data_IF_980304598341
#
_entry.id   IF_980304598341
#
_cell.length_a   1.000
_cell.length_b   1.000
_cell.length_c   1.000
_cell.angle_alpha   90.00
_cell.angle_beta   90.00
_cell.angle_gamma   90.00
#
_symmetry.space_group_name_H-M   'P 1'
#
loop_
_entity.id
_entity.type
_entity.pdbx_description
1 polymer ?
#
# COMPACT_ATOMS: atom_id res chain seq x y z
N UNK A 1 7.87 -54.27 -10.77
CA UNK A 1 6.85 -53.95 -9.58
C UNK A 1 7.46 -52.95 -8.14
N UNK A 2 7.76 -51.63 -8.55
CA UNK A 2 8.70 -51.29 -8.19
C UNK A 2 7.85 -50.66 -6.82
N UNK A 3 7.83 -50.70 -5.55
CA UNK A 3 7.47 -50.13 -4.32
C UNK A 3 7.53 -48.62 -3.82
N UNK A 4 6.81 -47.87 -3.67
CA UNK A 4 6.84 -46.74 -3.13
C UNK A 4 6.87 -46.69 -1.85
N UNK A 5 8.20 -46.68 -1.24
CA UNK A 5 7.91 -45.97 0.31
C UNK A 5 7.40 -44.56 0.51
N UNK A 6 6.35 -44.83 1.81
CA UNK A 6 5.70 -43.52 2.50
C UNK A 6 6.71 -42.71 3.42
N UNK A 7 7.00 -42.05 3.02
CA UNK A 7 7.74 -41.24 4.33
C UNK A 7 7.01 -41.10 5.74
N UNK A 8 7.76 -41.51 6.97
CA UNK A 8 7.30 -41.27 8.27
C UNK A 8 6.72 -40.30 8.89
N UNK A 9 5.65 -39.78 9.15
CA UNK A 9 5.23 -39.05 9.93
C UNK A 9 5.93 -38.21 11.00
N UNK A 10 6.72 -37.32 10.92
CA UNK A 10 7.29 -36.05 12.04
C UNK A 10 6.87 -35.81 13.19
N UNK A 11 6.72 -36.32 14.16
CA UNK A 11 6.12 -36.46 15.71
C UNK A 11 6.41 -34.70 15.99
N UNK A 12 5.36 -33.67 15.78
CA UNK A 12 5.45 -32.42 16.25
C UNK A 12 5.32 -32.28 17.78
N UNK A 13 6.64 -31.71 18.23
CA UNK A 13 6.79 -31.51 19.81
C UNK A 13 5.94 -30.47 20.09
N UNK A 14 4.89 -30.88 21.48
CA UNK A 14 4.10 -30.27 22.28
C UNK A 14 4.94 -29.24 22.91
N UNK A 15 5.27 -28.27 22.49
CA UNK A 15 5.79 -27.03 23.66
C UNK A 15 5.17 -25.71 22.70
N UNK A 16 3.83 -25.58 24.00
CA UNK A 16 4.25 -23.83 23.82
C UNK A 16 2.15 -24.03 24.94
N UNK A 17 2.95 -23.66 26.45
CA UNK A 17 1.84 -23.50 27.45
C UNK A 17 1.84 -22.33 26.99
N UNK A 18 0.52 -21.68 26.89
CA UNK A 18 0.29 -20.57 27.10
C UNK A 18 0.03 -20.15 28.04
N UNK A 19 0.71 -19.19 29.24
CA UNK A 19 0.11 -18.72 30.23
C UNK A 19 -0.77 -17.57 29.64
N UNK A 20 -1.67 -17.79 30.15
CA UNK A 20 -2.89 -16.63 30.78
C UNK A 20 -2.49 -15.48 31.34
N UNK A 21 -1.98 -14.59 30.88
CA UNK A 21 -1.94 -13.08 31.44
C UNK A 21 -3.27 -12.79 31.91
N UNK A 22 -3.78 -12.69 32.94
CA UNK A 22 -5.04 -11.60 32.99
C UNK A 22 -4.46 -10.40 33.45
N UNK A 23 -5.32 -9.90 32.49
CA UNK A 23 -5.81 -8.28 31.96
C UNK A 23 -6.88 -7.82 33.41
N UNK A 24 -6.13 -6.84 33.65
CA UNK A 24 -7.14 -6.41 34.61
C UNK A 24 -8.31 -5.39 34.02
N UNK A 25 -9.62 -5.92 34.42
CA UNK A 25 -10.59 -5.39 33.91
C UNK A 25 -10.78 -3.87 34.02
N UNK A 26 -10.83 -3.05 33.04
CA UNK A 26 -11.15 -1.75 33.56
C UNK A 26 -12.74 -1.14 33.36
N UNK A 27 -13.26 -0.59 34.87
CA UNK A 27 -14.50 -0.47 35.23
C UNK A 27 -14.70 0.50 34.13
N UNK A 28 -16.68 0.58 34.01
CA UNK A 28 -17.30 1.45 33.42
C UNK A 28 -17.59 2.67 34.27
N UNK A 29 -16.89 3.81 33.85
CA UNK A 29 -17.05 5.47 34.43
C UNK A 29 -18.23 5.54 33.34
N UNK A 30 -19.19 5.61 34.10
CA UNK A 30 -20.91 6.89 33.64
C UNK A 30 -20.47 7.79 33.54
N UNK A 31 -20.29 8.49 32.37
CA UNK A 31 -20.20 10.20 32.19
C UNK A 31 -21.14 10.27 30.68
N UNK A 32 -22.50 10.30 31.26
CA UNK A 32 -23.64 11.46 30.85
C UNK A 32 -23.68 12.44 31.76
N UNK A 33 -23.94 13.85 30.90
CA UNK A 33 -24.52 14.14 30.12
C UNK A 33 -23.60 15.16 29.27
N UNK A 34 -24.35 15.91 27.98
CA UNK A 34 -25.39 16.41 28.06
C UNK A 34 -25.59 17.48 26.90
N UNK A 35 -27.07 17.04 26.11
CA UNK A 35 -27.29 17.59 24.92
C UNK A 35 -27.31 19.39 24.94
N UNK A 36 -26.56 19.63 23.54
CA UNK A 36 -26.76 21.32 23.47
C UNK A 36 -26.73 21.08 22.28
N UNK A 37 -28.20 21.42 21.83
CA UNK A 37 -28.43 21.89 20.42
C UNK A 37 -28.18 22.47 19.73
N UNK A 38 -27.85 23.66 19.12
CA UNK A 38 -27.70 24.66 18.59
C UNK A 38 -28.68 24.57 17.44
N UNK A 39 -29.77 25.79 17.77
CA UNK A 39 -30.68 25.78 17.01
C UNK A 39 -30.22 27.21 15.83
N UNK A 40 -30.60 27.02 14.31
CA UNK A 40 -31.29 27.69 13.46
C UNK A 40 -30.63 29.33 13.78
N UNK A 41 -29.70 29.79 12.70
CA UNK A 41 -29.78 30.92 12.21
C UNK A 41 -29.45 30.60 10.56
N UNK A 42 -30.50 31.03 9.77
CA UNK A 42 -30.28 30.83 8.62
C UNK A 42 -30.51 32.83 8.28
N UNK A 43 -29.29 32.84 7.45
CA UNK A 43 -28.82 34.62 7.36
C UNK A 43 -28.16 34.23 5.65
N UNK A 44 -29.69 34.26 4.45
CA UNK A 44 -29.48 34.71 3.23
C UNK A 44 -29.16 36.08 3.38
N UNK A 45 -28.13 36.95 2.87
CA UNK A 45 -27.67 38.19 2.90
C UNK A 45 -27.43 38.25 1.31
N UNK A 46 -28.04 38.90 -0.12
CA UNK A 46 -27.69 39.34 -1.00
C UNK A 46 -26.40 40.09 -1.48
N UNK A 47 -25.90 40.30 -2.32
CA UNK A 47 -25.53 40.96 -3.59
C UNK A 47 -24.81 42.57 -2.82
N UNK A 48 -23.75 42.33 -3.05
CA UNK A 48 -23.18 44.32 -3.73
C UNK A 48 -21.87 44.24 -3.82
N UNK A 49 -21.30 44.12 -5.95
CA UNK A 49 -19.88 44.75 -6.08
C UNK A 49 -20.36 46.38 -5.92
N UNK A 50 -19.82 47.24 -5.91
CA UNK A 50 -18.24 47.23 -6.87
C UNK A 50 -16.86 47.68 -6.79
N UNK A 51 -15.92 47.29 -7.41
CA UNK A 51 -14.56 47.82 -7.29
C UNK A 51 -14.39 49.42 -7.63
N UNK A 52 -13.45 50.03 -7.21
CA UNK A 52 -11.53 49.58 -7.64
C UNK A 52 -10.84 50.81 -6.57
N UNK A 53 -9.63 50.70 -7.03
CA UNK A 53 -8.42 51.10 -6.56
C UNK A 53 -8.13 51.36 -5.10
N UNK A 54 -6.34 50.64 -4.68
CA UNK A 54 -5.65 52.03 -4.35
C UNK A 54 -4.21 51.32 -4.69
N UNK A 55 -2.84 51.79 -5.57
CA UNK A 55 -1.69 51.51 -5.73
C UNK A 55 -1.56 51.75 -3.82
N UNK A 56 -0.45 51.03 -3.67
CA UNK A 56 0.43 50.72 -2.18
C UNK A 56 1.83 50.14 -2.86
N UNK A 57 3.20 50.92 -3.06
CA UNK A 57 4.11 50.51 -3.62
C UNK A 57 5.04 50.18 -2.01
N UNK A 58 5.07 48.82 -1.76
CA UNK A 58 6.40 49.18 -0.93
C UNK A 58 7.62 47.84 -0.84
N UNK A 59 8.51 48.45 -1.65
CA UNK A 59 9.82 47.76 -2.23
C UNK A 59 10.19 47.20 -0.47
N UNK A 60 9.92 46.05 -0.34
CA UNK A 60 11.05 45.33 0.50
C UNK A 60 11.96 44.31 -0.16
N UNK A 61 13.04 44.90 0.18
CA UNK A 61 14.53 44.17 -0.22
C UNK A 61 14.38 42.81 0.78
N UNK A 62 14.05 41.71 -0.62
CA UNK A 62 14.23 40.58 0.16
C UNK A 62 15.74 39.87 0.31
N UNK A 63 16.49 39.32 1.59
CA UNK A 63 17.69 39.01 1.52
C UNK A 63 17.68 37.79 0.67
N UNK A 64 19.04 38.13 -0.11
CA UNK A 64 19.44 37.31 -1.75
C UNK A 64 19.42 35.62 -0.89
N UNK A 65 18.43 34.60 -1.01
CA UNK A 65 18.60 33.15 -0.90
C UNK A 65 19.53 32.50 -2.07
N UNK A 66 20.89 32.33 -1.61
CA UNK A 66 21.19 31.46 -2.80
C UNK A 66 20.43 30.16 -3.37
N UNK A 67 19.80 30.44 -4.41
CA UNK A 67 19.40 29.09 -5.17
C UNK A 67 20.67 28.70 -5.66
N UNK A 68 21.04 27.15 -5.11
CA UNK A 68 22.19 26.57 -5.28
C UNK A 68 21.60 25.76 -6.66
N UNK A 69 21.53 26.59 -8.01
CA UNK A 69 21.56 25.83 -9.13
C UNK A 69 21.94 24.16 -8.90
N UNK A 70 21.42 22.82 -9.19
CA UNK A 70 21.68 21.59 -9.16
C UNK A 70 22.53 22.15 -10.60
N UNK A 71 23.90 21.80 -10.95
CA UNK A 71 24.61 21.32 -11.48
C UNK A 71 24.47 20.42 -12.65
N UNK A 72 24.26 20.93 -13.62
CA UNK A 72 23.31 20.55 -15.07
C UNK A 72 24.51 19.53 -15.53
N UNK A 73 24.56 18.10 -15.24
CA UNK A 73 25.31 17.31 -16.28
C UNK A 73 24.39 16.55 -17.03
N UNK A 74 23.66 17.22 -17.60
CA UNK A 74 22.29 17.44 -18.74
C UNK A 74 23.20 17.06 -20.24
N UNK A 75 23.71 16.40 -20.63
CA UNK A 75 23.87 15.29 -21.27
C UNK A 75 23.52 14.04 -21.21
N UNK A 76 22.15 13.86 -22.04
CA UNK A 76 22.08 12.35 -22.57
C UNK A 76 20.92 11.64 -22.08
N UNK A 77 20.62 11.34 -20.16
CA UNK A 77 20.27 10.64 -20.30
C UNK A 77 18.47 11.25 -19.82
N UNK A 78 17.54 10.89 -20.50
CA UNK A 78 15.92 11.00 -20.01
C UNK A 78 15.69 10.76 -18.81
N UNK A 79 16.39 10.99 -18.05
CA UNK A 79 15.31 10.89 -16.42
C UNK A 79 14.26 11.61 -16.15
N UNK A 80 13.54 11.18 -16.41
CA UNK A 80 12.31 11.79 -15.61
C UNK A 80 12.29 12.50 -14.19
N UNK A 81 12.87 11.17 -13.34
CA UNK A 81 12.91 11.30 -11.74
C UNK A 81 14.26 10.95 -11.66
N UNK A 82 14.90 12.65 -10.56
CA UNK A 82 15.70 11.67 -9.96
C UNK A 82 15.35 11.70 -8.26
N UNK A 83 16.34 10.93 -7.64
CA UNK A 83 16.08 10.93 -6.03
C UNK A 83 16.10 12.11 -5.32
N UNK A 84 15.69 11.97 -4.31
CA UNK A 84 15.27 13.31 -2.99
C UNK A 84 16.72 12.47 -2.47
N UNK A 85 17.64 14.18 -2.12
CA UNK A 85 18.86 13.47 -1.55
C UNK A 85 18.60 13.90 0.09
N UNK A 86 19.71 13.13 0.89
CA UNK A 86 19.34 13.47 2.51
C UNK A 86 19.59 14.63 3.08
N UNK A 87 19.22 14.89 3.37
CA UNK A 87 18.32 14.85 4.79
C UNK A 87 17.16 15.28 4.22
N UNK A 88 16.20 13.94 4.44
CA UNK A 88 14.38 13.98 3.40
C UNK A 88 13.99 15.09 4.85
N UNK A 89 13.02 15.80 4.32
CA UNK A 89 12.77 16.42 5.22
C UNK A 89 11.60 16.28 5.92
N UNK A 90 11.01 16.36 6.85
CA UNK A 90 10.15 15.88 8.27
C UNK A 90 9.02 15.97 7.75
N UNK A 91 8.39 17.43 6.88
CA UNK A 91 7.39 17.76 5.77
C UNK A 91 7.69 18.13 4.79
N UNK A 92 6.75 17.66 4.12
CA UNK A 92 6.95 18.02 3.09
C UNK A 92 6.81 19.38 2.50
N UNK A 93 7.39 20.14 1.44
CA UNK A 93 8.05 21.35 1.25
C UNK A 93 7.09 21.96 0.13
N UNK A 94 6.72 21.39 -0.76
CA UNK A 94 5.72 22.24 -1.13
C UNK A 94 4.37 22.44 -0.84
N UNK A 95 3.57 23.47 -1.24
CA UNK A 95 2.16 23.52 -0.39
C UNK A 95 0.97 22.49 -0.60
N UNK A 96 0.66 22.02 0.24
CA UNK A 96 -0.35 20.73 -0.08
C UNK A 96 -1.62 20.98 -0.59
N UNK A 97 -2.05 22.59 -0.65
CA UNK A 97 -2.91 22.94 -1.68
C UNK A 97 -2.78 22.87 -3.23
N UNK A 98 -1.27 23.42 -3.48
CA UNK A 98 -1.18 23.30 -4.85
C UNK A 98 -0.84 21.91 -5.37
N UNK A 99 -0.68 20.88 -4.25
CA UNK A 99 -0.63 19.46 -4.94
C UNK A 99 -1.73 18.36 -5.14
N UNK A 100 -2.59 19.34 -4.38
CA UNK A 100 -4.23 18.29 -4.10
C UNK A 100 -4.70 17.82 -5.49
N UNK A 101 -4.72 19.13 -6.71
CA UNK A 101 -5.21 19.10 -7.65
C UNK A 101 -4.17 18.07 -8.74
N UNK A 102 -3.28 18.26 -8.78
CA UNK A 102 -2.52 18.31 -9.88
C UNK A 102 -2.50 16.19 -9.90
N UNK A 103 -3.23 15.75 -11.28
CA UNK A 103 -2.86 14.76 -11.49
C UNK A 103 -2.13 14.32 -12.11
N UNK A 104 -1.43 13.09 -11.19
CA UNK A 104 0.08 12.34 -11.39
C UNK A 104 -0.64 11.58 -12.62
N UNK A 105 0.46 11.74 -13.84
CA UNK A 105 0.54 10.87 -14.59
C UNK A 105 0.50 9.64 -14.41
N UNK A 106 0.23 8.34 -15.30
CA UNK A 106 0.63 7.31 -15.23
C UNK A 106 1.65 6.54 -15.03
N UNK A 107 2.01 5.14 -14.37
CA UNK A 107 2.83 4.53 -13.56
C UNK A 107 4.17 4.82 -15.06
N UNK A 108 3.50 4.28 -16.11
CA UNK A 108 5.08 4.42 -17.43
C UNK A 108 5.05 5.40 -17.95
N UNK A 109 4.57 6.68 -17.62
CA UNK A 109 5.04 7.95 -17.78
C UNK A 109 5.98 8.62 -16.76
N UNK A 110 5.59 8.11 -15.44
CA UNK A 110 6.96 8.77 -14.73
C UNK A 110 8.42 7.79 -14.28
N UNK A 111 8.13 6.99 -14.84
CA UNK A 111 9.43 6.16 -14.73
C UNK A 111 10.79 6.10 -15.60
N UNK A 112 11.18 6.23 -15.29
CA UNK A 112 12.97 6.59 -16.15
C UNK A 112 13.17 5.54 -17.63
N UNK A 113 12.94 4.68 -16.81
CA UNK A 113 13.30 3.54 -18.20
C UNK A 113 11.64 2.92 -18.88
N UNK A 114 10.57 3.31 -19.64
CA UNK A 114 9.68 2.82 -19.88
C UNK A 114 9.30 1.87 -20.98
N UNK A 115 10.22 1.72 -21.73
CA UNK A 115 10.82 0.80 -22.82
C UNK A 115 11.22 -0.73 -22.07
N UNK A 116 11.39 -0.32 -20.81
CA UNK A 116 11.73 -1.93 -20.08
C UNK A 116 10.50 -2.45 -19.94
N UNK A 117 9.27 -1.90 -19.78
CA UNK A 117 8.26 -2.15 -19.50
C UNK A 117 7.56 -2.70 -20.86
N UNK A 118 7.30 -2.55 -21.66
CA UNK A 118 7.12 -2.50 -23.07
C UNK A 118 7.87 -4.22 -23.99
N UNK A 119 9.25 -3.40 -24.01
CA UNK A 119 10.14 -4.77 -24.26
C UNK A 119 10.39 -6.00 -24.02
N UNK A 120 9.75 -6.03 -23.00
CA UNK A 120 9.28 -7.33 -22.01
C UNK A 120 8.07 -7.95 -22.64
N UNK A 121 7.39 -7.52 -22.91
CA UNK A 121 5.82 -7.98 -23.63
C UNK A 121 6.12 -8.34 -25.09
N UNK A 122 6.33 -8.05 -26.05
CA UNK A 122 6.45 -7.90 -27.20
C UNK A 122 7.02 -8.81 -27.73
N UNK A 123 8.52 -9.40 -27.01
CA UNK A 123 9.24 -10.11 -27.69
C UNK A 123 8.64 -11.99 -27.48
N UNK A 124 7.21 -11.73 -28.29
CA UNK A 124 6.67 -12.75 -28.29
C UNK A 124 7.37 -14.04 -29.18
N UNK A 125 7.73 -15.01 -29.12
CA UNK A 125 7.79 -16.04 -29.94
C UNK A 125 9.09 -17.11 -29.60
N UNK A 126 8.62 -17.88 -28.16
CA UNK A 126 9.42 -19.13 -27.66
C UNK A 126 9.16 -19.14 -26.43
N UNK A 127 8.92 -20.35 -25.70
CA UNK A 127 8.21 -20.70 -24.36
C UNK A 127 9.14 -19.83 -23.70
N UNK A 128 8.45 -19.02 -22.17
CA UNK A 128 8.53 -19.12 -20.79
C UNK A 128 10.36 -18.52 -20.20
N UNK A 129 10.93 -18.20 -20.85
CA UNK A 129 12.49 -17.96 -20.50
C UNK A 129 12.88 -16.68 -20.55
N UNK A 130 12.50 -15.84 -21.32
CA UNK A 130 12.56 -13.94 -21.56
C UNK A 130 13.51 -13.28 -20.08
N UNK A 131 13.78 -14.23 -19.23
CA UNK A 131 14.78 -13.74 -18.16
C UNK A 131 16.13 -13.34 -18.90
N UNK A 132 16.40 -12.24 -18.51
CA UNK A 132 17.66 -12.40 -18.36
C UNK A 132 18.72 -13.06 -17.89
N UNK A 133 19.31 -13.56 -18.68
CA UNK A 133 20.12 -14.67 -18.48
C UNK A 133 20.98 -15.43 -16.75
N UNK A 134 21.04 -14.13 -16.08
CA UNK A 134 21.45 -13.77 -14.70
C UNK A 134 20.38 -13.96 -13.58
N UNK A 135 18.92 -13.62 -13.76
CA UNK A 135 18.29 -13.67 -13.20
C UNK A 135 17.78 -12.09 -12.37
N UNK A 136 18.32 -11.38 -12.98
CA UNK A 136 18.57 -9.87 -12.92
C UNK A 136 17.59 -9.31 -13.55
N UNK A 137 17.11 -7.70 -12.78
CA UNK A 137 16.48 -6.85 -13.62
C UNK A 137 16.52 -5.73 -13.00
N UNK A 138 16.44 -4.57 -14.10
CA UNK A 138 16.74 -3.45 -13.87
C UNK A 138 15.95 -2.71 -13.40
N UNK A 139 16.14 -1.49 -12.37
CA UNK A 139 14.80 -1.26 -11.48
C UNK A 139 14.57 0.07 -12.24
N UNK A 140 13.08 0.31 -12.57
CA UNK A 140 12.42 0.94 -12.75
C UNK A 140 12.46 2.58 -13.35
N UNK A 141 13.30 3.20 -12.19
CA UNK A 141 13.75 4.10 -11.22
C UNK A 141 14.94 3.99 -11.66
N UNK A 142 15.62 3.66 -11.06
CA UNK A 142 16.80 3.60 -11.06
C UNK A 142 17.94 3.24 -12.07
N UNK A 143 17.31 3.03 -12.82
CA UNK A 143 17.75 2.13 -13.59
C UNK A 143 18.85 0.65 -13.66
N UNK A 144 19.00 0.81 -12.38
CA UNK A 144 20.30 -0.08 -11.97
C UNK A 144 19.87 -1.93 -12.14
N UNK A 145 20.69 -2.23 -12.35
CA UNK A 145 20.64 -3.98 -12.34
C UNK A 145 20.47 -4.74 -10.84
N UNK A 146 19.19 -5.44 -10.84
CA UNK A 146 19.18 -5.57 -9.40
C UNK A 146 19.04 -7.10 -9.87
N UNK A 147 18.53 -8.28 -8.41
CA UNK A 147 18.41 -9.90 -8.32
C UNK A 147 16.85 -9.18 -8.40
N UNK A 148 15.91 -10.03 -9.36
CA UNK A 148 15.19 -10.66 -9.20
C UNK A 148 14.75 -11.36 -7.72
N UNK A 149 13.89 -11.37 -6.92
CA UNK A 149 12.89 -12.26 -5.58
C UNK A 149 12.64 -13.22 -6.47
N UNK A 150 12.34 -13.79 -8.00
CA UNK A 150 12.41 -14.98 -8.41
C UNK A 150 13.37 -16.23 -8.71
N UNK A 151 14.74 -15.07 -8.75
CA UNK A 151 16.07 -15.80 -8.80
C UNK A 151 16.30 -16.51 -7.83
N UNK A 152 16.37 -15.51 -6.54
CA UNK A 152 16.78 -16.14 -5.44
C UNK A 152 15.85 -17.51 -4.90
N UNK A 153 14.94 -17.65 -5.41
CA UNK A 153 13.75 -19.55 -5.04
C UNK A 153 14.08 -19.71 -6.11
N UNK A 154 14.56 -19.82 -7.05
CA UNK A 154 14.98 -20.82 -7.94
C UNK A 154 16.59 -21.71 -7.86
N UNK A 155 17.74 -20.43 -7.41
CA UNK A 155 18.96 -21.03 -7.41
C UNK A 155 18.49 -21.57 -5.51
N UNK A 156 17.87 -21.71 -4.68
CA UNK A 156 17.88 -22.08 -3.65
C UNK A 156 17.37 -23.76 -4.07
N UNK A 157 16.21 -24.04 -4.83
CA UNK A 157 15.87 -25.11 -5.23
C UNK A 157 16.83 -26.04 -5.95
N UNK A 158 17.55 -25.41 -6.62
CA UNK A 158 18.92 -26.27 -7.37
C UNK A 158 19.86 -26.43 -6.31
N UNK A 159 19.97 -25.72 -5.45
CA UNK A 159 21.40 -25.48 -4.71
C UNK A 159 21.33 -26.98 -3.94
N UNK A 160 19.90 -26.91 -3.09
CA UNK A 160 19.67 -28.12 -2.48
C UNK A 160 20.22 -29.35 -2.78
N UNK A 161 20.56 -29.89 -4.36
CA UNK A 161 20.11 -31.28 -4.87
C UNK A 161 22.00 -30.97 -5.40
N UNK A 162 23.10 -29.93 -4.75
CA UNK A 162 24.39 -30.16 -5.31
C UNK A 162 25.01 -29.65 -3.93
N UNK A 163 25.23 -30.90 -3.15
CA UNK A 163 26.31 -30.51 -2.12
C UNK A 163 27.99 -30.86 -2.23
N UNK A 164 28.72 -30.39 -2.78
CA UNK A 164 29.52 -29.94 -3.12
C UNK A 164 30.36 -28.76 -3.42
N UNK A 165 31.16 -28.31 -2.33
CA UNK A 165 32.52 -27.41 -2.25
C UNK A 165 32.13 -26.01 -2.54
N UNK A 166 32.55 -24.79 -1.81
CA UNK A 166 32.46 -23.47 -1.61
C UNK A 166 33.88 -23.09 -2.73
N UNK A 167 33.16 -22.58 -3.71
CA UNK A 167 34.09 -21.92 -4.58
C UNK A 167 33.95 -20.20 -4.47
N UNK A 168 34.92 -19.50 -4.28
CA UNK A 168 35.63 -18.23 -3.63
C UNK A 168 34.43 -16.66 -3.77
N UNK A 169 34.57 -16.38 -2.81
CA UNK A 169 33.24 -14.92 -3.16
C UNK A 169 34.18 -13.70 -3.46
N UNK A 170 35.35 -14.06 -4.36
CA UNK A 170 36.18 -12.59 -4.86
C UNK A 170 36.19 -11.82 -5.29
N UNK A 171 34.90 -11.92 -6.47
CA UNK A 171 34.48 -10.62 -7.51
C UNK A 171 34.11 -10.12 -6.98
N UNK A 172 34.21 -9.06 -6.32
CA UNK A 172 34.20 -8.51 -5.59
C UNK A 172 33.48 -6.64 -6.67
N UNK A 173 32.53 -6.66 -7.12
CA UNK A 173 32.20 -5.76 -7.93
C UNK A 173 31.52 -4.85 -6.40
N UNK A 174 32.25 -4.65 -5.83
CA UNK A 174 31.71 -3.73 -4.71
C UNK A 174 30.93 -2.39 -4.94
N UNK A 175 30.22 -2.72 -5.69
CA UNK A 175 28.87 -1.24 -5.23
C UNK A 175 27.75 -2.01 -5.93
N UNK A 176 27.52 -3.47 -5.52
CA UNK A 176 25.86 -4.29 -5.94
C UNK A 176 25.52 -4.37 -4.92
N UNK A 177 24.70 -3.07 -3.97
CA UNK A 177 23.69 -2.67 -2.78
C UNK A 177 22.96 -3.59 -2.73
N UNK A 178 22.90 -4.61 -2.08
CA UNK A 178 21.87 -5.87 -1.67
C UNK A 178 20.36 -5.55 -1.93
N UNK A 179 19.98 -4.69 -2.65
CA UNK A 179 18.80 -4.15 -3.28
C UNK A 179 18.25 -5.64 -4.29
N UNK A 180 16.64 -5.87 -3.79
CA UNK A 180 16.28 -6.77 -4.89
C UNK A 180 14.88 -5.75 -5.51
N UNK A 181 14.57 -6.74 -6.73
CA UNK A 181 13.34 -6.16 -7.38
C UNK A 181 12.07 -7.12 -6.62
N UNK A 182 11.32 -6.66 -5.50
CA UNK A 182 10.10 -7.62 -5.50
C UNK A 182 9.48 -7.69 -6.57
N UNK A 183 9.01 -9.26 -6.65
CA UNK A 183 8.05 -9.80 -7.67
C UNK A 183 6.62 -9.16 -7.64
N UNK A 184 5.94 -8.53 -6.17
CA UNK A 184 4.98 -7.35 -5.99
C UNK A 184 5.32 -6.19 -6.19
N UNK A 185 6.46 -5.69 -6.74
CA UNK A 185 6.68 -4.65 -6.67
C UNK A 185 7.24 -3.51 -8.20
N UNK A 186 6.26 -4.15 -9.15
CA UNK A 186 6.31 -3.43 -10.72
C UNK A 186 7.44 -2.99 -11.29
N UNK A 187 8.57 -3.80 -10.41
CA UNK A 187 10.08 -3.30 -11.30
C UNK A 187 10.98 -2.47 -10.17
N UNK A 188 10.39 -2.25 -9.68
CA UNK A 188 10.66 -0.90 -8.44
C UNK A 188 11.64 -1.69 -7.18
N UNK A 189 12.67 -1.09 -7.27
CA UNK A 189 13.97 -1.96 -6.24
C UNK A 189 13.63 -2.01 -4.87
N UNK A 190 13.73 -2.64 -3.61
CA UNK A 190 13.85 -1.83 -2.46
C UNK A 190 14.23 -0.74 -1.71
N UNK A 191 15.21 -0.67 -2.69
CA UNK A 191 16.43 1.17 -2.17
C UNK A 191 15.03 2.33 -2.76
N UNK A 192 14.55 2.14 -3.98
CA UNK A 192 14.00 3.00 -4.54
C UNK A 192 12.77 3.23 -3.87
N UNK A 193 12.26 1.68 -3.45
CA UNK A 193 10.61 1.87 -2.83
C UNK A 193 10.73 2.51 -1.56
N UNK A 194 11.61 3.14 -0.79
CA UNK A 194 11.72 3.89 -0.13
C UNK A 194 12.17 5.17 0.21
N UNK A 195 12.35 5.69 -1.02
CA UNK A 195 13.07 6.97 -1.74
C UNK A 195 11.96 8.19 -2.24
N UNK A 196 12.17 8.88 -1.58
CA UNK A 196 11.39 10.17 -2.18
C UNK A 196 11.74 10.74 -3.59
N UNK A 197 11.52 10.61 -4.63
CA UNK A 197 11.86 10.99 -6.27
C UNK A 197 10.87 12.14 -6.37
N UNK A 198 11.86 13.00 -7.16
CA UNK A 198 11.40 14.30 -7.75
C UNK A 198 11.23 14.19 -9.36
N UNK A 199 9.77 14.54 -9.55
CA UNK A 199 9.69 14.44 -11.04
C UNK A 199 9.25 15.84 -11.91
N UNK A 200 10.75 15.59 -12.91
CA UNK A 200 11.15 16.68 -12.84
C UNK A 200 9.80 16.92 -14.18
N UNK A 201 9.29 16.00 -15.03
CA UNK A 201 8.31 16.40 -16.24
C UNK A 201 7.36 17.13 -15.04
N UNK A 202 7.05 17.50 -14.07
CA UNK A 202 5.59 17.92 -13.36
C UNK A 202 5.94 18.95 -12.22
N UNK A 203 6.79 20.08 -12.94
CA UNK A 203 6.98 21.29 -12.00
C UNK A 203 7.26 20.62 -10.70
N UNK A 204 9.00 19.17 -11.03
CA UNK A 204 9.66 19.06 -9.38
C UNK A 204 8.74 18.87 -8.62
N UNK A 205 7.56 17.84 -8.47
CA UNK A 205 6.86 17.15 -7.65
C UNK A 205 7.51 16.25 -6.94
N UNK A 206 7.00 16.10 -6.28
CA UNK A 206 7.68 14.91 -5.03
C UNK A 206 6.61 13.72 -5.26
N UNK A 207 7.03 12.50 -5.57
CA UNK A 207 6.45 11.28 -5.63
C UNK A 207 7.03 9.89 -4.86
N UNK A 208 6.16 9.48 -4.23
CA UNK A 208 6.68 8.34 -3.30
C UNK A 208 5.91 6.76 -3.50
N UNK A 209 6.84 5.68 -3.69
CA UNK A 209 5.76 4.42 -4.14
C UNK A 209 5.35 4.09 -2.28
N UNK A 210 3.99 4.00 -3.09
CA UNK A 210 3.15 3.08 -2.33
C UNK A 210 2.74 1.81 -1.99
N UNK A 211 3.23 1.09 -1.38
CA UNK A 211 3.61 -0.15 -0.76
C UNK A 211 1.68 -0.75 -1.16
N UNK A 212 0.84 0.18 -0.59
CA UNK A 212 -0.63 -0.62 -0.30
C UNK A 212 -1.21 -0.53 -1.76
N UNK A 213 -0.99 0.40 -2.17
CA UNK A 213 -1.56 0.80 -3.91
C UNK A 213 -0.39 0.29 -4.81
N UNK A 214 0.55 -0.16 -5.09
CA UNK A 214 1.29 -0.46 -5.76
C UNK A 214 1.58 0.78 -6.73
N UNK A 215 1.50 1.90 -6.49
CA UNK A 215 1.82 3.10 -7.67
C UNK A 215 2.46 4.61 -6.82
N UNK A 216 3.12 4.85 -7.62
CA UNK A 216 3.88 6.34 -6.91
C UNK A 216 2.40 6.88 -6.47
N UNK A 217 2.39 7.83 -5.61
CA UNK A 217 1.76 8.91 -4.93
C UNK A 217 2.42 10.64 -4.76
N UNK A 218 1.85 11.48 -4.89
CA UNK A 218 2.49 12.62 -4.55
C UNK A 218 2.49 12.55 -2.73
N UNK A 219 4.14 13.15 -2.37
CA UNK A 219 4.32 12.89 -1.16
C UNK A 219 3.71 13.41 -0.05
N UNK A 220 2.61 14.29 -0.40
CA UNK A 220 1.59 14.99 0.63
C UNK A 220 0.54 14.28 0.85
N UNK A 221 0.41 12.58 0.28
CA UNK A 221 -0.62 12.09 0.65
C UNK A 221 -0.38 10.82 1.50
N UNK A 222 0.96 11.30 2.26
CA UNK A 222 1.72 9.97 3.27
C UNK A 222 1.17 11.10 4.67
N UNK A 223 0.37 12.01 4.42
CA UNK A 223 0.12 13.02 5.45
C UNK A 223 1.06 13.27 6.43
N UNK A 224 1.32 13.21 8.03
CA UNK A 224 2.23 13.65 8.92
C UNK A 224 3.52 12.58 8.74
N UNK A 225 2.93 11.68 8.75
CA UNK A 225 3.58 10.15 8.32
C UNK A 225 4.51 10.07 7.21
N UNK A 226 4.90 11.17 6.60
CA UNK A 226 6.23 11.42 5.03
C UNK A 226 6.60 10.14 4.87
N UNK A 227 7.48 9.60 5.85
CA UNK A 227 8.36 8.48 5.75
C UNK A 227 7.90 6.82 5.75
N UNK A 228 6.59 6.68 5.94
CA UNK A 228 5.83 5.75 5.91
C UNK A 228 5.68 4.82 4.44
N UNK A 229 4.77 3.98 4.47
CA UNK A 229 4.90 3.04 3.42
C UNK A 229 4.12 2.26 2.76
N UNK A 230 2.99 3.37 3.49
CA UNK A 230 1.43 3.49 2.88
C UNK A 230 0.93 5.41 3.06
N UNK A 231 0.47 5.26 1.96
CA UNK A 231 -0.70 6.64 1.48
C UNK A 231 -1.96 6.50 2.37
N UNK A 232 -2.29 7.45 2.92
CA UNK A 232 -3.17 7.82 3.56
C UNK A 232 -4.84 7.21 3.55
N UNK A 233 -4.95 7.11 2.11
CA UNK A 233 -6.35 6.67 1.63
C UNK A 233 -5.99 5.00 1.70
N UNK A 234 -4.90 4.11 1.53
CA UNK A 234 -4.62 2.81 1.75
C UNK A 234 -4.21 2.41 3.48
N UNK A 235 -4.17 3.07 4.21
CA UNK A 235 -4.00 3.22 5.64
C UNK A 235 -5.86 3.26 6.19
N UNK A 236 -6.89 4.22 6.04
CA UNK A 236 -7.36 4.28 6.11
C UNK A 236 -8.85 2.71 5.71
N UNK A 237 -8.94 2.60 4.36
CA UNK A 237 -9.11 1.14 4.13
C UNK A 237 -8.42 -0.07 4.48
N UNK A 238 -7.29 0.29 5.60
CA UNK A 238 -6.44 -0.96 5.91
C UNK A 238 -7.28 -0.59 7.48
N UNK A 239 -7.98 0.57 8.02
CA UNK A 239 -8.18 0.65 9.57
C UNK A 239 -9.59 0.11 9.42
N UNK A 240 -10.57 0.57 8.28
CA UNK A 240 -11.63 0.22 8.11
C UNK A 240 -12.07 -1.22 7.57
N UNK A 241 -11.28 -2.28 6.98
CA UNK A 241 -11.79 -3.70 6.92
C UNK A 241 -10.94 -3.99 8.64
N UNK A 242 -10.28 -3.34 9.15
CA UNK A 242 -9.73 -4.11 10.74
C UNK A 242 -11.42 -3.98 11.52
N UNK A 243 -11.46 -2.75 11.46
CA UNK A 243 -12.84 -2.28 12.54
C UNK A 243 -14.52 -3.65 11.79
N UNK A 244 -14.43 -3.65 10.34
CA UNK A 244 -15.32 -4.75 10.25
C UNK A 244 -14.78 -6.22 10.41
N UNK A 245 -13.77 -6.22 10.51
CA UNK A 245 -13.17 -7.55 10.73
C UNK A 245 -13.61 -8.14 12.35
N UNK A 246 -13.06 -6.68 13.29
CA UNK A 246 -13.21 -7.01 14.47
C UNK A 246 -14.35 -6.70 14.82
N UNK A 247 -15.37 -6.13 14.54
CA UNK A 247 -16.88 -6.74 14.86
C UNK A 247 -17.86 -7.81 14.38
N UNK A 248 -17.05 -8.16 13.06
CA UNK A 248 -17.56 -9.72 12.73
C UNK A 248 -17.34 -10.55 13.85
N UNK A 249 -16.12 -10.39 14.17
CA UNK A 249 -15.50 -11.43 15.23
C UNK A 249 -16.28 -11.31 16.73
N UNK A 250 -16.66 -10.25 17.11
CA UNK A 250 -17.33 -9.89 18.59
C UNK A 250 -18.69 -10.63 17.94
N UNK A 251 -19.20 -10.27 16.95
CA UNK A 251 -20.84 -10.77 17.01
C UNK A 251 -21.02 -12.21 16.82
N UNK A 252 -19.85 -12.76 16.17
CA UNK A 252 -19.45 -14.64 16.71
C UNK A 252 -19.02 -14.81 18.00
N UNK A 253 -18.45 -14.17 18.84
CA UNK A 253 -18.08 -14.20 19.90
C UNK A 253 -19.05 -14.25 20.91
N UNK A 254 -20.01 -13.07 20.87
CA UNK A 254 -21.32 -13.34 21.48
C UNK A 254 -22.71 -13.83 21.38
N UNK A 255 -22.50 -14.05 19.88
CA UNK A 255 -23.94 -15.03 19.75
C UNK A 255 -23.39 -16.75 20.27
N UNK A 256 -22.06 -17.20 20.25
CA UNK A 256 -21.61 -18.80 20.49
C UNK A 256 -22.25 -18.33 22.24
N UNK A 257 -22.42 -17.09 22.88
CA UNK A 257 -22.34 -17.50 24.39
C UNK A 257 -24.03 -17.35 24.86
N UNK A 258 -24.49 -17.14 24.23
CA UNK A 258 -26.36 -17.03 24.25
C UNK A 258 -26.77 -18.53 24.22
N UNK A 259 -26.66 -19.50 23.22
CA UNK A 259 -26.77 -21.00 23.11
C UNK A 259 -26.77 -21.83 24.22
N UNK A 260 -25.47 -21.77 25.00
CA UNK A 260 -25.32 -22.44 26.11
C UNK A 260 -26.27 -22.44 28.12
N UNK A 261 -26.45 -21.06 27.47
CA UNK A 261 -27.78 -20.39 28.64
C UNK A 261 -29.36 -20.53 28.78
N UNK A 262 -29.69 -21.74 27.06
CA UNK A 262 -30.82 -21.74 26.55
C UNK A 262 -31.78 -23.11 27.11
N UNK A 263 -30.39 -23.89 27.59
CA UNK A 263 -31.13 -25.23 28.14
C UNK A 263 -31.68 -25.65 29.32
N UNK A 264 -32.12 -24.93 30.00
CA UNK A 264 -32.38 -25.12 31.78
C UNK A 264 -34.04 -24.67 31.35
N UNK A 265 -34.92 -23.87 30.75
CA UNK A 265 -36.36 -23.68 30.97
C UNK A 265 -37.38 -24.38 30.31
N UNK A 266 -37.44 -25.07 30.53
CA UNK A 266 -39.00 -26.01 29.80
C UNK A 266 -39.98 -25.15 30.73
N UNK A 267 -41.00 -24.99 29.80
CA UNK A 267 -42.58 -25.06 30.20
C UNK A 267 -43.12 -23.96 31.44
N UNK A 268 -43.80 -22.84 30.46
CA UNK A 268 -45.35 -22.73 30.65
C UNK A 268 -45.52 -21.58 29.67
N UNK A 269 -46.70 -22.36 29.49
CA UNK A 269 -47.66 -21.44 28.59
C UNK A 269 -48.16 -20.63 27.57
N UNK A 270 -48.60 -20.70 26.63
CA UNK A 270 -49.04 -19.74 25.31
C UNK A 270 -50.20 -18.71 25.63
N UNK A 271 -49.23 -17.71 25.19
CA UNK A 271 -50.73 -16.60 24.69
C UNK A 271 -50.07 -15.37 23.64
N UNK A 272 -50.36 -15.53 22.86
CA UNK A 272 -50.89 -14.34 21.87
C UNK A 272 -49.83 -14.27 20.37
N UNK A 273 -50.61 -13.82 19.25
CA UNK A 273 -50.22 -13.50 18.32
C UNK A 273 -49.69 -12.11 17.59
N UNK A 274 -48.81 -11.98 16.57
CA UNK A 274 -48.78 -10.66 15.65
C UNK A 274 -47.95 -9.71 16.08
N UNK A 275 -46.78 -9.59 15.58
CA UNK A 275 -46.06 -8.68 14.68
C UNK A 275 -45.24 -9.36 14.15
N UNK A 276 -45.36 -8.99 13.08
CA UNK A 276 -44.21 -10.19 11.70
C UNK A 276 -43.86 -8.87 10.60
N UNK A 277 -42.77 -8.29 11.56
CA UNK A 277 -42.22 -6.90 10.60
C UNK A 277 -40.72 -7.79 10.42
N UNK A 278 -41.10 -8.40 9.31
CA UNK A 278 -40.08 -9.16 8.43
C UNK A 278 -39.05 -8.33 8.10
N UNK A 279 -38.19 -7.78 8.31
CA UNK A 279 -36.52 -7.04 7.87
C UNK A 279 -35.61 -7.95 7.16
N UNK A 280 -36.53 -8.82 5.88
CA UNK A 280 -35.68 -9.52 5.19
C UNK A 280 -34.70 -8.55 4.20
N UNK A 281 -33.31 -8.17 4.84
CA UNK A 281 -32.36 -8.12 4.12
C UNK A 281 -31.98 -9.27 3.21
N UNK A 282 -32.43 -9.65 2.53
CA UNK A 282 -32.19 -10.69 1.36
C UNK A 282 -30.89 -10.41 0.56
N UNK A 283 -29.90 -11.43 1.00
CA UNK A 283 -28.80 -11.66 0.47
C UNK A 283 -29.25 -11.98 -1.18
N UNK A 284 -28.78 -10.87 -2.17
CA UNK A 284 -28.68 -11.03 -3.74
C UNK A 284 -27.03 -10.65 -3.67
N UNK A 285 -26.46 -11.58 -4.45
CA UNK A 285 -25.16 -11.67 -4.96
C UNK A 285 -24.77 -13.37 -4.98
N UNK A 286 -25.42 -13.92 -5.17
CA UNK A 286 -25.42 -15.20 -6.06
C UNK A 286 -25.83 -15.38 -7.02
N UNK A 287 -25.47 -15.12 -8.31
CA UNK A 287 -25.69 -15.49 -9.19
C UNK A 287 -25.83 -14.70 -10.30
N UNK A 288 -24.65 -15.36 -11.77
CA UNK A 288 -24.33 -14.55 -12.70
C UNK A 288 -22.98 -15.06 -13.32
N UNK A 289 -22.06 -16.03 -12.95
CA UNK A 289 -21.38 -16.31 -13.44
C UNK A 289 -21.68 -17.72 -14.80
N UNK A 290 -22.63 -17.57 -16.06
CA UNK A 290 -22.65 -18.85 -16.76
C UNK A 290 -23.05 -18.03 -18.27
N UNK A 291 -22.84 -17.04 -19.12
CA UNK A 291 -23.25 -16.41 -20.10
C UNK A 291 -21.90 -15.98 -21.11
N UNK A 292 -21.55 -16.60 -22.34
CA UNK A 292 -20.96 -16.77 -23.38
C UNK A 292 -19.20 -16.89 -23.64
N UNK A 293 -19.11 -18.14 -22.92
CA UNK A 293 -18.10 -19.03 -24.10
C UNK A 293 -19.23 -19.84 -25.01
N UNK A 294 -19.91 -18.80 -26.27
CA UNK A 294 -20.21 -19.39 -27.45
C UNK A 294 -20.55 -18.44 -28.51
N UNK A 295 -19.57 -18.22 -29.44
CA UNK A 295 -19.45 -17.64 -30.64
C UNK A 295 -17.78 -17.45 -31.36
N UNK A 296 -17.40 -18.12 -31.80
CA UNK A 296 -17.92 -18.89 -33.33
C UNK A 296 -17.56 -17.37 -33.89
#
# INVERSE_FOLDING_TARGET
MSARGRPAFAVIPPFYARARIESPSPSPSSFSPEQQRPKHVFEQKAASAPSPTVATSQARKSPSASVMEPAADAAGNGRRCIPLNPPVPSKYWSDAEINKEVILPDFHRLVNFPDLLIKGRNSGGGDGEGGCANGKKRCVMCGQLRVSATYVRAKKASAESASSLPEDPSSADASGSNHIIPRQNKGVCTACDVTVWVALELDAMEIKWCKGCKNFRPWCHFGDKSLATKCLRCRDRQKEKYALQKSANRRRSSASSMDESASGMEEKKAGDANDMHHCSLTVVAANGLRSLMKAV
#
